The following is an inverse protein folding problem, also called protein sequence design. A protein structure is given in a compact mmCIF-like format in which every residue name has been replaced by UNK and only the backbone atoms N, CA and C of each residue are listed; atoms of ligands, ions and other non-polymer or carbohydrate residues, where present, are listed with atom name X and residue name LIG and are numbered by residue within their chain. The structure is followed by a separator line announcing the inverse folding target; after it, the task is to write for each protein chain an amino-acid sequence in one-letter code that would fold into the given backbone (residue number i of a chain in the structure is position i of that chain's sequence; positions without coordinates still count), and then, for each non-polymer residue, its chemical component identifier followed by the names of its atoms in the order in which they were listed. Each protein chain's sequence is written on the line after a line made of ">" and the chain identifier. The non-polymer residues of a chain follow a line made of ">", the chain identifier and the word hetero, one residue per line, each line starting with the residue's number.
data_IF_571547747743
#
_entry.id   IF_571547747743
#
_cell.length_a   1.000
_cell.length_b   1.000
_cell.length_c   1.000
_cell.angle_alpha   90.00
_cell.angle_beta   90.00
_cell.angle_gamma   90.00
#
_symmetry.space_group_name_H-M   'P 1'
#
loop_
_entity.id
_entity.type
_entity.pdbx_description
1 polymer ?
#
# COMPACT_ATOMS: atom_id res chain seq x y z
N UNK A 1 1.24 10.00 15.28
CA UNK A 1 0.16 9.56 14.78
C UNK A 1 -0.46 10.28 13.91
N UNK A 2 -0.74 10.39 12.72
CA UNK A 2 -1.67 10.78 11.83
C UNK A 2 -2.70 9.52 10.67
N UNK A 3 -4.37 9.63 10.52
CA UNK A 3 -4.86 8.68 10.32
C UNK A 3 -5.91 9.44 9.41
N UNK A 4 -5.95 9.27 8.36
CA UNK A 4 -7.23 9.07 7.20
C UNK A 4 -7.81 8.17 7.72
N UNK A 5 -9.42 8.92 7.55
CA UNK A 5 -10.39 8.08 7.77
C UNK A 5 -11.57 8.23 7.08
N UNK A 6 -11.29 7.64 5.87
CA UNK A 6 -12.60 7.88 4.56
C UNK A 6 -13.01 6.69 3.67
N UNK A 7 -13.38 7.04 2.34
CA UNK A 7 -12.86 6.48 1.45
C UNK A 7 -11.81 6.45 0.70
N UNK A 8 -11.28 5.57 -0.25
CA UNK A 8 -9.66 5.27 -0.69
C UNK A 8 -9.99 5.45 -1.74
N UNK A 9 -8.70 5.11 -3.24
CA UNK A 9 -9.23 4.69 -4.23
C UNK A 9 -7.86 4.70 -4.69
N UNK A 10 -6.54 4.80 -3.80
CA UNK A 10 -5.30 4.69 -4.19
C UNK A 10 -4.62 5.55 -4.92
N UNK A 11 -3.47 5.48 -5.72
CA UNK A 11 -2.53 6.79 -5.68
C UNK A 11 -3.21 7.56 -6.74
N UNK A 12 -3.99 6.83 -7.82
CA UNK A 12 -4.90 7.22 -9.12
C UNK A 12 -6.18 8.29 -8.08
N UNK A 13 -6.67 8.24 -7.34
CA UNK A 13 -7.67 8.78 -6.90
C UNK A 13 -7.74 9.29 -5.94
N UNK A 14 -6.65 9.07 -4.93
CA UNK A 14 -6.39 9.14 -3.79
C UNK A 14 -7.68 8.80 -2.51
N UNK A 15 -7.45 9.93 -1.49
CA UNK A 15 -8.74 9.88 -0.21
C UNK A 15 -9.64 10.60 0.06
N UNK A 16 -10.19 10.66 0.78
CA UNK A 16 -11.40 11.65 1.62
C UNK A 16 -12.27 11.89 0.77
N UNK A 17 -12.98 11.07 -0.32
CA UNK A 17 -14.11 11.09 -1.13
C UNK A 17 -15.55 12.37 -0.03
N UNK A 18 -15.26 13.63 -0.77
CA UNK A 18 -16.57 14.37 -0.66
C UNK A 18 -18.01 13.84 -1.74
N UNK A 19 -19.03 13.11 -1.47
CA UNK A 19 -20.09 12.77 -1.42
C UNK A 19 -21.13 14.48 -2.12
N UNK A 20 -20.99 15.35 -1.38
CA UNK A 20 -21.51 16.12 -2.36
C UNK A 20 -21.16 17.24 -2.68
N UNK A 21 -19.85 17.16 -2.91
CA UNK A 21 -18.88 18.12 -3.68
C UNK A 21 -18.38 17.18 -4.69
N UNK A 22 -19.34 16.27 -6.16
CA UNK A 22 -19.16 15.65 -7.16
C UNK A 22 -17.54 14.48 -6.80
N UNK A 23 -17.82 13.77 -5.82
CA UNK A 23 -16.68 12.93 -4.90
C UNK A 23 -15.11 13.68 -5.44
N UNK A 24 -15.34 14.88 -5.47
CA UNK A 24 -13.64 15.40 -5.55
C UNK A 24 -13.26 14.63 -3.82
N UNK A 25 -11.46 14.61 -4.10
CA UNK A 25 -10.76 13.83 -3.24
C UNK A 25 -9.37 14.32 -2.92
N UNK A 26 -8.89 14.35 -1.47
CA UNK A 26 -7.43 14.56 -1.68
C UNK A 26 -6.47 13.48 -2.29
N UNK A 27 -5.59 14.51 -3.25
CA UNK A 27 -5.25 13.37 -4.24
C UNK A 27 -3.68 13.31 -2.90
N UNK A 28 -2.48 12.82 -3.58
CA UNK A 28 -1.45 12.44 -3.18
C UNK A 28 -0.34 13.89 -2.46
N UNK A 29 -0.47 14.47 -4.05
CA UNK A 29 0.17 15.62 -3.87
C UNK A 29 -0.95 17.06 -2.97
N UNK A 30 -2.00 16.87 -3.18
CA UNK A 30 -2.43 17.62 -2.39
C UNK A 30 -2.32 17.24 -0.66
N UNK A 31 -2.35 16.37 -0.43
CA UNK A 31 -1.51 15.82 0.71
C UNK A 31 -0.27 16.39 1.41
N UNK A 32 0.74 15.70 -0.06
CA UNK A 32 1.69 15.88 0.40
C UNK A 32 2.09 17.64 0.54
N UNK A 33 1.38 18.33 -0.12
CA UNK A 33 1.50 20.03 0.07
C UNK A 33 0.92 20.58 1.33
N UNK A 34 -0.23 20.26 1.75
CA UNK A 34 -0.92 20.40 3.02
C UNK A 34 -0.19 19.81 4.49
N UNK A 35 1.04 18.62 3.94
CA UNK A 35 1.92 18.63 5.10
C UNK A 35 3.11 19.72 4.65
N UNK A 36 3.72 19.51 4.17
CA UNK A 36 4.72 20.47 3.70
C UNK A 36 4.42 22.12 4.08
N UNK A 37 3.57 22.35 4.12
CA UNK A 37 3.47 24.17 4.50
C UNK A 37 3.17 24.16 5.63
N UNK A 38 2.91 23.30 6.70
CA UNK A 38 3.34 23.03 7.79
C UNK A 38 3.90 22.42 9.14
N UNK A 39 4.48 21.06 8.10
CA UNK A 39 5.15 19.95 9.59
C UNK A 39 7.25 20.72 8.60
N UNK A 40 7.92 20.50 9.17
CA UNK A 40 9.22 20.32 8.18
C UNK A 40 8.98 18.68 8.17
N UNK A 41 9.65 18.83 6.68
CA UNK A 41 9.23 17.23 6.37
C UNK A 41 11.02 16.72 6.37
N UNK A 42 11.43 15.75 6.66
CA UNK A 42 12.55 15.31 6.62
C UNK A 42 12.80 13.57 6.08
N UNK A 43 13.67 12.96 5.78
CA UNK A 43 13.63 11.48 5.76
C UNK A 43 14.12 10.75 6.89
N UNK A 44 15.36 11.66 7.90
CA UNK A 44 15.90 11.53 9.08
C UNK A 44 15.12 11.56 9.75
N UNK A 45 14.04 12.67 10.25
CA UNK A 45 13.18 12.68 11.57
C UNK A 45 12.06 13.40 10.90
N UNK A 46 11.26 12.48 10.45
CA UNK A 46 9.88 13.13 10.21
C UNK A 46 9.12 13.36 11.05
N UNK A 47 7.92 14.31 10.56
CA UNK A 47 7.23 14.96 11.74
C UNK A 47 6.20 13.14 12.26
N UNK A 48 5.80 12.44 11.41
CA UNK A 48 4.99 11.44 12.13
C UNK A 48 5.57 10.39 12.15
N UNK A 49 5.43 9.77 13.60
CA UNK A 49 6.15 8.13 13.92
C UNK A 49 5.32 7.30 12.61
N UNK A 50 4.22 7.52 12.38
CA UNK A 50 2.79 6.51 11.44
C UNK A 50 1.84 7.35 11.11
N UNK A 51 1.37 7.00 9.67
CA UNK A 51 0.36 7.98 9.15
C UNK A 51 -0.02 6.24 8.41
N UNK A 52 -1.84 6.56 8.82
CA UNK A 52 -2.30 5.23 8.71
C UNK A 52 -3.75 5.99 7.69
N UNK A 53 -3.79 4.82 7.06
CA UNK A 53 -5.04 5.40 6.13
C UNK A 53 -6.22 4.03 6.27
N UNK A 54 -7.38 4.50 7.30
CA UNK A 54 -8.40 3.17 7.48
C UNK A 54 -8.96 3.35 6.46
N UNK A 55 -8.77 3.18 4.91
CA UNK A 55 -9.26 3.33 3.67
C UNK A 55 -9.17 2.42 2.95
N UNK A 56 -9.93 2.20 1.33
CA UNK A 56 -9.64 1.49 0.68
C UNK A 56 -8.28 1.42 0.32
N UNK A 57 -7.40 0.50 -0.86
CA UNK A 57 -6.59 0.84 -1.92
C UNK A 57 -5.30 1.76 -1.26
N UNK A 58 -5.05 1.89 -0.24
CA UNK A 58 -4.08 3.09 -0.16
C UNK A 58 -2.36 2.77 -0.01
N UNK A 59 -2.30 1.37 0.13
CA UNK A 59 -1.12 0.73 0.23
C UNK A 59 -0.28 -0.01 -1.43
N UNK A 60 -0.16 1.52 -1.55
CA UNK A 60 0.65 1.67 -2.82
C UNK A 60 1.84 2.19 -2.95
N UNK A 61 3.14 2.02 -3.82
CA UNK A 61 4.12 2.22 -3.79
C UNK A 61 4.43 3.31 -3.89
N UNK A 62 3.62 4.21 -4.79
CA UNK A 62 3.73 5.44 -4.53
C UNK A 62 3.05 6.53 -3.30
N UNK A 63 1.98 5.70 -3.03
CA UNK A 63 1.65 6.44 -1.52
C UNK A 63 2.93 6.28 -0.16
N UNK A 64 3.40 5.22 0.09
CA UNK A 64 4.79 4.93 0.74
C UNK A 64 6.17 5.76 0.09
N UNK A 65 6.20 5.84 -0.97
CA UNK A 65 6.97 6.71 -1.35
C UNK A 65 6.52 8.28 -1.50
N UNK A 66 5.69 8.87 -1.37
CA UNK A 66 5.28 10.24 -0.91
C UNK A 66 5.35 10.44 0.62
N UNK A 67 4.94 9.43 1.41
CA UNK A 67 5.26 9.62 2.70
C UNK A 67 6.57 9.52 3.35
N UNK A 68 7.67 9.27 2.71
CA UNK A 68 8.75 8.57 3.05
C UNK A 68 9.76 10.00 4.01
N UNK A 69 9.17 11.31 3.65
CA UNK A 69 9.89 12.10 4.38
C UNK A 69 8.60 13.30 5.33
N UNK A 70 7.38 12.20 5.39
CA UNK A 70 6.13 12.68 6.35
C UNK A 70 6.55 11.69 7.67
N UNK A 71 6.64 10.35 7.24
CA UNK A 71 6.26 9.07 8.83
C UNK A 71 7.49 8.61 8.44
N UNK A 72 8.14 7.08 9.42
CA UNK A 72 8.59 6.76 9.64
C UNK A 72 7.80 5.15 9.34
N UNK A 73 6.77 5.29 9.25
CA UNK A 73 5.75 3.72 9.39
C UNK A 73 4.60 4.88 8.53
N UNK A 74 3.63 3.89 7.71
CA UNK A 74 2.44 3.90 6.89
C UNK A 74 1.86 2.46 7.37
N UNK A 75 0.52 2.34 7.70
CA UNK A 75 -0.36 1.59 7.77
C UNK A 75 -1.75 1.51 6.96
N UNK A 76 -1.92 0.67 6.08
CA UNK A 76 -2.73 0.83 4.63
C UNK A 76 -2.94 -0.37 4.10
N UNK A 77 -3.83 -0.68 3.58
CA UNK A 77 -4.48 -1.61 2.73
C UNK A 77 -4.59 -1.83 1.52
N UNK A 78 -4.04 -2.76 0.55
CA UNK A 78 -3.95 -2.90 -0.68
C UNK A 78 -5.32 -3.18 -1.43
N UNK A 79 -6.53 -3.67 -0.67
CA UNK A 79 -7.68 -3.91 -1.22
C UNK A 79 -8.68 -3.25 -0.44
N UNK A 80 -9.84 -3.01 -1.01
CA UNK A 80 -11.12 -2.89 -0.46
C UNK A 80 -10.71 -3.27 1.67
N UNK A 81 -11.39 -2.02 1.83
CA UNK A 81 -11.10 -2.29 3.59
C UNK A 81 -13.30 -2.63 3.50
N UNK A 82 -13.13 -3.47 4.70
CA UNK A 82 -14.54 -3.72 5.44
C UNK A 82 -15.26 -2.96 6.14
N UNK A 83 -16.48 -1.88 5.78
CA UNK A 83 -17.43 -0.77 6.62
C UNK A 83 -17.09 -0.55 8.15
N UNK A 84 -16.48 -1.29 8.51
CA UNK A 84 -16.34 -1.57 10.43
C UNK A 84 -15.04 -0.79 10.75
N UNK A 85 -13.65 -0.79 9.57
CA UNK A 85 -12.51 0.06 9.81
C UNK A 85 -11.82 -0.38 10.65
N UNK A 86 -11.30 0.24 11.28
CA UNK A 86 -10.50 -0.18 12.25
C UNK A 86 -10.82 0.07 13.84
N UNK A 87 -10.10 -1.32 14.23
CA UNK A 87 -10.45 -0.81 15.90
C UNK A 87 -9.82 0.02 16.88
N UNK A 88 -10.16 1.08 17.09
CA UNK A 88 -9.86 2.54 17.80
C UNK A 88 -9.19 1.65 18.99
N UNK A 89 -10.12 0.84 19.93
CA UNK A 89 -10.24 1.04 21.18
C UNK A 89 -9.17 0.43 21.77
N UNK A 90 -8.56 -0.55 20.75
CA UNK A 90 -7.73 -1.35 20.59
C UNK A 90 -6.10 -1.01 20.82
N UNK A 91 -5.79 -0.23 19.83
CA UNK A 91 -4.53 0.28 19.68
C UNK A 91 -4.31 1.76 20.10
N UNK A 92 -5.52 2.50 20.72
CA UNK A 92 -5.51 3.26 21.49
C UNK A 92 -5.30 2.90 23.45
N UNK A 93 -5.58 1.92 23.06
CA UNK A 93 -5.38 1.96 24.63
C UNK A 93 -3.94 1.13 25.13
N UNK A 94 -3.37 0.41 23.90
CA UNK A 94 -2.15 0.17 23.94
C UNK A 94 -1.16 1.06 24.29
N UNK A 95 -1.35 2.22 23.05
CA UNK A 95 -0.32 3.89 23.70
C UNK A 95 -0.78 4.26 24.66
N UNK A 96 -1.86 4.01 25.38
CA UNK A 96 -2.34 4.89 27.14
C UNK A 96 -1.74 3.83 27.87
N UNK A 97 -1.69 2.64 27.85
CA UNK A 97 -1.22 1.43 28.45
C UNK A 97 0.51 1.58 28.39
N UNK A 98 1.20 2.17 27.58
CA UNK A 98 2.30 2.25 27.62
C UNK A 98 2.84 3.13 26.06
N UNK A 99 2.48 4.35 26.95
CA UNK A 99 3.14 5.62 25.77
C UNK A 99 4.49 5.92 25.25
N UNK A 100 5.27 4.73 25.06
CA UNK A 100 7.04 4.67 24.77
C UNK A 100 6.54 3.08 24.27
N UNK A 101 5.76 3.09 23.55
CA UNK A 101 5.67 1.64 22.45
C UNK A 101 6.15 2.06 20.88
N UNK A 102 6.84 1.76 20.41
CA UNK A 102 7.36 1.58 19.31
C UNK A 102 5.81 2.05 18.11
N UNK A 103 6.09 2.58 16.99
CA UNK A 103 4.97 2.90 16.01
C UNK A 103 4.97 1.80 14.86
N UNK A 104 6.18 0.50 15.22
CA UNK A 104 6.29 -0.51 14.41
C UNK A 104 5.10 -1.69 15.24
N UNK A 105 5.12 -1.14 16.48
CA UNK A 105 4.10 -2.21 17.41
C UNK A 105 2.88 -1.61 17.06
N UNK A 106 2.28 -0.62 17.17
CA UNK A 106 1.20 -0.09 16.81
C UNK A 106 0.65 -0.36 15.73
N UNK A 107 1.79 -0.44 14.53
CA UNK A 107 1.24 -0.92 13.63
C UNK A 107 0.88 -2.13 13.17
N UNK A 108 1.31 -2.81 14.12
CA UNK A 108 1.12 -4.49 14.22
C UNK A 108 -0.29 -4.97 14.57
N UNK A 109 -0.86 -3.89 16.04
CA UNK A 109 -1.77 -4.24 16.82
C UNK A 109 -3.01 -3.63 16.01
N UNK A 110 -3.07 -2.73 14.83
CA UNK A 110 -3.81 -2.18 14.49
C UNK A 110 -4.48 -3.29 13.26
N UNK A 111 -2.99 -3.88 12.32
CA UNK A 111 -3.95 -4.87 11.87
C UNK A 111 -4.11 -6.09 12.36
N UNK A 112 -3.81 -6.72 13.23
CA UNK A 112 -3.97 -7.85 14.24
C UNK A 112 -5.31 -7.51 14.56
N UNK A 113 -5.86 -6.16 15.45
CA UNK A 113 -7.29 -5.80 15.98
C UNK A 113 -8.08 -5.63 14.87
N UNK A 114 -7.53 -5.36 13.65
CA UNK A 114 -8.83 -5.29 12.42
C UNK A 114 -8.67 -7.00 11.88
N UNK A 115 -7.95 -7.85 11.30
CA UNK A 115 -8.14 -8.50 11.01
C UNK A 115 -9.10 -9.67 12.16
N UNK A 116 -9.23 -9.29 13.48
CA UNK A 116 -9.90 -9.96 14.06
C UNK A 116 -11.35 -9.65 14.39
N UNK A 117 -11.54 -8.23 14.07
CA UNK A 117 -12.85 -7.78 14.21
C UNK A 117 -13.47 -8.06 12.66
N UNK A 118 -12.67 -8.33 11.52
CA UNK A 118 -12.95 -8.33 9.96
C UNK A 118 -13.27 -10.35 10.64
N UNK A 119 -12.77 -11.05 11.43
CA UNK A 119 -13.57 -12.57 11.27
C UNK A 119 -14.78 -12.79 11.94
N UNK A 120 -14.49 -11.34 13.38
CA UNK A 120 -16.24 -11.70 14.11
C UNK A 120 -17.15 -11.21 13.63
N UNK A 121 -17.40 -10.83 12.22
CA UNK A 121 -18.03 -10.92 10.99
C UNK A 121 -18.39 -11.18 10.15
N UNK A 122 -17.45 -12.03 10.08
CA UNK A 122 -17.56 -13.24 8.65
C UNK A 122 -16.96 -12.60 7.11
N UNK A 123 -16.21 -11.13 7.02
CA UNK A 123 -15.68 -10.57 6.41
C UNK A 123 -13.69 -10.92 5.92
N UNK A 124 -13.04 -11.67 6.74
CA UNK A 124 -11.55 -11.35 6.88
C UNK A 124 -11.28 -12.42 5.53
N UNK A 125 -11.97 -12.84 4.92
CA UNK A 125 -11.48 -13.57 3.75
C UNK A 125 -10.69 -12.73 2.65
N UNK A 126 -11.57 -12.01 2.44
CA UNK A 126 -10.84 -11.14 1.57
C UNK A 126 -10.25 -9.40 2.10
N UNK A 127 -10.07 -9.64 3.39
CA UNK A 127 -8.85 -8.21 3.87
C UNK A 127 -7.44 -8.02 3.38
N UNK A 128 -6.79 -7.09 3.26
CA UNK A 128 -4.73 -7.04 3.47
C UNK A 128 -4.69 -5.54 4.40
N UNK A 129 -4.07 -5.57 5.02
CA UNK A 129 -3.51 -4.69 5.40
C UNK A 129 -1.90 -5.08 6.11
N UNK A 130 -0.99 -3.72 5.59
CA UNK A 130 0.32 -4.07 5.67
C UNK A 130 0.68 -2.72 6.53
N UNK A 131 2.01 -2.84 7.24
CA UNK A 131 3.03 -2.37 7.95
C UNK A 131 4.37 -1.96 6.93
N UNK A 132 4.67 -0.84 6.79
CA UNK A 132 5.51 -0.40 5.74
C UNK A 132 6.42 0.63 6.40
N UNK A 133 7.87 0.17 6.50
CA UNK A 133 9.32 0.91 7.27
C UNK A 133 9.35 1.90 6.01
N UNK A 134 8.97 3.10 6.13
CA UNK A 134 9.42 3.87 4.87
C UNK A 134 10.98 4.77 5.00
N UNK A 135 11.56 4.01 5.97
CA UNK A 135 13.02 4.33 5.84
C UNK A 135 13.58 3.19 4.68
N UNK A 136 13.17 2.35 4.13
CA UNK A 136 13.37 1.31 3.56
C UNK A 136 12.75 2.09 1.86
N UNK A 137 11.90 2.77 1.47
CA UNK A 137 10.71 2.77 0.30
C UNK A 137 11.80 2.94 -0.53
N UNK A 138 12.63 4.30 -0.57
CA UNK A 138 13.27 4.41 -1.81
C UNK A 138 14.37 3.37 -2.55
N UNK A 139 14.96 2.18 -1.61
CA UNK A 139 15.17 1.16 -2.10
C UNK A 139 14.50 0.62 -3.29
N UNK A 140 13.14 0.09 -2.63
CA UNK A 140 12.40 -0.53 -3.26
C UNK A 140 11.57 -0.05 -5.12
N UNK A 141 11.34 1.49 -4.37
CA UNK A 141 11.56 2.69 -5.67
C UNK A 141 12.66 2.13 -6.70
N UNK A 142 13.55 2.57 -6.31
CA UNK A 142 14.57 2.23 -7.35
C UNK A 142 14.76 0.57 -8.19
N UNK A 143 14.52 -0.23 -7.13
CA UNK A 143 14.43 -1.47 -8.09
C UNK A 143 12.99 -1.59 -8.43
N UNK A 144 12.02 -1.31 -8.44
CA UNK A 144 10.86 -1.38 -9.15
C UNK A 144 10.59 -0.39 -10.59
N UNK A 145 11.66 1.05 -10.52
CA UNK A 145 11.83 2.10 -11.52
C UNK A 145 12.93 1.04 -12.38
N UNK A 146 14.13 0.39 -12.16
CA UNK A 146 15.33 -0.29 -12.94
C UNK A 146 14.11 -1.43 -13.64
N UNK A 147 13.11 -2.28 -13.06
CA UNK A 147 12.68 -3.21 -13.61
C UNK A 147 11.86 -2.49 -14.92
N UNK A 148 10.73 -1.76 -14.48
CA UNK A 148 10.13 -0.72 -15.30
C UNK A 148 11.16 -0.35 -16.35
N UNK A 149 11.88 0.18 -16.39
CA UNK A 149 13.06 0.73 -17.38
C UNK A 149 13.90 -1.04 -18.22
N UNK A 150 13.84 -1.73 -17.50
CA UNK A 150 14.00 -2.78 -18.27
C UNK A 150 13.16 -3.26 -19.10
N UNK A 151 12.37 -3.48 -18.69
CA UNK A 151 10.61 -3.63 -19.49
C UNK A 151 10.35 -3.19 -20.31
N UNK A 152 10.42 -1.96 -20.65
CA UNK A 152 10.09 -0.68 -21.68
C UNK A 152 11.60 -1.30 -22.90
N UNK A 153 12.44 -1.48 -22.34
CA UNK A 153 13.73 -2.14 -22.98
C UNK A 153 13.31 -3.12 -24.04
N UNK A 154 12.86 -3.95 -23.01
CA UNK A 154 12.40 -5.14 -23.59
C UNK A 154 11.62 -5.31 -24.64
N UNK A 155 10.39 -4.38 -24.26
CA UNK A 155 9.68 -4.00 -25.61
C UNK A 155 9.73 -3.26 -26.56
N UNK A 156 10.53 -2.43 -26.11
CA UNK A 156 11.03 -2.17 -27.54
C UNK A 156 12.19 -2.74 -28.49
N UNK A 157 12.51 -4.00 -28.22
CA UNK A 157 13.15 -5.03 -29.07
C UNK A 157 12.51 -5.84 -29.56
N UNK A 158 10.95 -6.59 -28.29
CA UNK A 158 10.61 -7.69 -28.79
C UNK A 158 8.45 -7.07 -28.84
N UNK A 159 8.06 -6.83 -29.39
CA UNK A 159 7.17 -6.28 -29.23
C UNK A 159 5.91 -7.69 -28.59
N UNK A 160 6.24 -9.24 -28.84
CA UNK A 160 5.67 -10.10 -27.68
C UNK A 160 5.89 -10.10 -26.39
N UNK A 161 7.06 -9.34 -25.90
CA UNK A 161 7.44 -9.03 -24.47
C UNK A 161 6.37 -8.58 -23.61
N UNK A 162 5.73 -7.53 -24.34
CA UNK A 162 4.76 -6.49 -24.11
C UNK A 162 3.73 -7.26 -23.63
N UNK A 163 3.19 -8.34 -24.81
CA UNK A 163 1.86 -8.95 -24.14
C UNK A 163 2.07 -10.62 -23.36
N UNK A 164 3.53 -10.93 -23.22
CA UNK A 164 3.99 -11.81 -22.05
C UNK A 164 3.66 -11.42 -20.50
N UNK A 165 4.15 -9.90 -20.46
CA UNK A 165 4.60 -8.98 -19.32
C UNK A 165 2.73 -8.48 -19.28
N UNK A 166 2.35 -8.03 -19.79
CA UNK A 166 0.62 -8.33 -19.76
C UNK A 166 -0.41 -9.02 -18.98
N UNK A 167 0.33 -10.46 -19.76
CA UNK A 167 -0.69 -11.78 -19.34
C UNK A 167 0.00 -11.84 -17.43
N UNK A 168 1.35 -12.05 -17.17
CA UNK A 168 1.57 -11.77 -15.75
C UNK A 168 1.25 -11.15 -15.19
N UNK A 169 0.59 -9.60 -15.31
CA UNK A 169 -0.11 -8.96 -14.48
C UNK A 169 -1.59 -9.23 -14.18
N UNK A 170 -2.57 -10.06 -15.54
CA UNK A 170 -3.63 -10.24 -15.49
C UNK A 170 -3.25 -11.57 -14.92
N UNK A 171 -2.67 -12.59 -14.19
CA UNK A 171 -2.84 -13.57 -13.31
C UNK A 171 -2.03 -12.85 -11.76
N UNK A 172 -1.93 -11.36 -11.67
CA UNK A 172 -1.90 -11.34 -10.65
C UNK A 172 -2.43 -10.85 -9.76
N UNK A 173 -2.60 -10.81 -8.34
CA UNK A 173 -4.04 -10.22 -7.28
C UNK A 173 -3.68 -9.08 -7.88
N UNK A 174 -5.40 -9.10 -8.21
CA UNK A 174 -6.14 -7.38 -8.36
C UNK A 174 -6.55 -6.49 -7.30
N UNK A 175 -6.55 -5.59 -6.94
CA UNK A 175 -7.30 -4.79 -6.12
C UNK A 175 -8.07 -3.97 -6.87
N UNK A 176 -9.22 -3.65 -6.30
CA UNK A 176 -10.85 -2.08 -6.83
C UNK A 176 -11.14 -2.64 -8.09
N UNK A 177 -10.88 -3.55 -8.72
CA UNK A 177 -11.35 -4.01 -9.74
C UNK A 177 -10.34 -3.47 -11.24
N UNK A 178 -10.69 -4.61 -12.03
CA UNK A 178 -10.10 -4.20 -13.38
C UNK A 178 -11.22 -4.25 -15.07
N UNK A 179 -12.63 -4.49 -14.43
CA UNK A 179 -13.60 -4.02 -15.70
C UNK A 179 -14.41 -2.80 -15.27
N UNK A 180 -15.11 -2.42 -16.23
CA UNK A 180 -16.03 -1.10 -16.67
C UNK A 180 -17.15 -1.48 -14.78
N UNK A 181 -17.16 -2.72 -15.00
CA UNK A 181 -18.45 -2.62 -13.74
C UNK A 181 -17.71 -2.52 -12.23
N UNK A 182 -16.88 -2.84 -12.19
CA UNK A 182 -16.11 -3.00 -11.28
C UNK A 182 -14.90 -2.14 -10.49
N UNK A 183 -15.05 -0.98 -11.69
CA UNK A 183 -14.00 0.50 -11.75
C UNK A 183 -12.66 -0.10 -12.19
N UNK A 184 -12.08 0.35 -12.61
CA UNK A 184 -10.81 0.47 -13.38
C UNK A 184 -9.07 0.92 -12.66
N UNK A 185 -9.35 0.35 -11.46
CA UNK A 185 -8.25 0.75 -10.43
C UNK A 185 -6.81 0.21 -11.04
N UNK A 186 -6.90 -1.07 -11.84
CA UNK A 186 -5.88 -1.89 -12.42
C UNK A 186 -4.61 -1.94 -11.42
N UNK A 187 -4.45 -2.00 -10.23
CA UNK A 187 -4.22 -1.97 -8.97
C UNK A 187 -3.67 -3.29 -8.88
N UNK A 188 -2.00 -4.10 -8.83
CA UNK A 188 -2.21 -5.10 -9.19
C UNK A 188 -1.18 -5.30 -7.58
N UNK A 189 -1.17 -6.54 -6.80
CA UNK A 189 -0.26 -6.43 -6.12
C UNK A 189 1.39 -6.51 -6.67
N UNK A 190 1.92 -5.84 -6.02
CA UNK A 190 3.64 -5.63 -6.41
C UNK A 190 4.27 -7.00 -6.62
N UNK A 191 4.54 -7.40 -5.43
CA UNK A 191 5.41 -8.80 -5.31
C UNK A 191 5.09 -9.60 -6.33
N UNK A 192 3.56 -10.40 -6.27
CA UNK A 192 2.90 -10.92 -7.20
C UNK A 192 3.18 -10.99 -8.59
N UNK A 193 3.15 -9.52 -8.94
CA UNK A 193 3.72 -9.27 -10.48
C UNK A 193 4.78 -9.52 -10.34
N UNK A 194 5.83 -9.16 -10.09
CA UNK A 194 7.34 -9.38 -10.18
C UNK A 194 7.44 -10.63 -9.99
N UNK A 195 7.13 -11.59 -8.99
CA UNK A 195 7.44 -13.44 -8.55
C UNK A 195 6.86 -13.95 -10.65
N UNK A 196 5.85 -13.35 -10.80
CA UNK A 196 5.02 -14.06 -12.17
C UNK A 196 6.14 -13.64 -13.05
N UNK A 197 6.60 -12.12 -13.14
CA UNK A 197 7.39 -11.32 -14.09
C UNK A 197 8.87 -12.09 -14.24
N UNK A 198 9.51 -13.24 -13.09
CA UNK A 198 10.55 -13.03 -13.21
C UNK A 198 11.25 -13.52 -13.79
N UNK A 199 10.46 -14.87 -14.81
CA UNK A 199 11.15 -15.61 -16.22
C UNK A 199 11.33 -14.23 -17.42
N UNK A 200 11.07 -13.24 -17.40
CA UNK A 200 11.22 -11.99 -18.57
C UNK A 200 12.42 -11.74 -17.37
N UNK A 201 12.75 -11.26 -16.51
CA UNK A 201 13.15 -9.77 -16.21
C UNK A 201 13.84 -10.34 -14.66
N UNK A 202 14.79 -12.11 -14.61
CA UNK A 202 14.85 -11.98 -13.36
C UNK A 202 15.98 -11.27 -12.25
N UNK A 203 16.97 -10.75 -13.45
CA UNK A 203 17.38 -10.25 -12.34
C UNK A 203 17.15 -8.77 -11.87
N UNK A 204 16.32 -8.12 -12.12
CA UNK A 204 15.55 -7.28 -11.54
C UNK A 204 14.17 -7.58 -10.91
N UNK A 205 13.63 -8.43 -10.86
CA UNK A 205 12.41 -9.01 -10.19
C UNK A 205 13.13 -9.63 -8.70
N UNK A 206 14.28 -10.37 -8.74
CA UNK A 206 14.93 -10.39 -7.62
C UNK A 206 15.56 -9.19 -6.73
N UNK A 207 15.35 -8.58 -7.32
CA UNK A 207 16.12 -6.78 -6.41
C UNK A 207 14.84 -5.94 -6.37
N UNK A 208 13.57 -6.03 -7.02
CA UNK A 208 12.43 -5.75 -6.54
C UNK A 208 12.15 -6.97 -5.17
N UNK A 209 11.41 -7.94 -5.70
CA UNK A 209 11.60 -8.39 -4.09
C UNK A 209 12.27 -8.61 -2.65
N UNK A 210 13.76 -8.60 -2.58
CA UNK A 210 14.60 -8.00 -1.66
C UNK A 210 14.11 -7.05 -1.05
N UNK A 211 13.47 -6.00 -2.03
CA UNK A 211 13.33 -4.40 -1.36
C UNK A 211 12.41 -4.71 -0.91
N UNK A 212 11.37 -5.25 -1.29
CA UNK A 212 10.05 -5.50 -0.55
C UNK A 212 9.92 -6.38 0.48
N UNK A 213 10.44 -6.99 0.73
CA UNK A 213 10.92 -8.26 1.91
C UNK A 213 11.24 -7.20 3.27
N UNK A 214 12.38 -6.27 2.96
CA UNK A 214 12.99 -5.46 4.23
C UNK A 214 11.78 -3.98 4.11
N UNK A 215 10.94 -3.86 3.53
CA UNK A 215 10.15 -2.63 2.94
C UNK A 215 8.61 -3.09 4.14
N UNK A 216 8.20 -3.82 3.78
CA UNK A 216 7.07 -4.05 3.87
C UNK A 216 7.39 -5.23 5.62
N UNK A 217 7.34 -4.73 6.92
CA UNK A 217 7.73 -5.61 7.68
C UNK A 217 6.65 -6.39 8.86
N UNK A 218 5.17 -5.98 8.45
CA UNK A 218 4.16 -6.80 8.79
C UNK A 218 3.23 -6.65 7.50
N UNK A 219 2.31 -7.85 7.87
CA UNK A 219 0.91 -7.84 7.36
C UNK A 219 0.11 -9.22 7.54
N UNK A 220 -1.03 -8.53 7.31
CA UNK A 220 -2.21 -9.78 7.52
C UNK A 220 -3.25 -9.80 6.59
N UNK A 221 -3.72 -10.87 5.83
CA UNK A 221 -3.89 -11.23 4.44
C UNK A 221 -5.09 -12.10 4.43
N UNK A 222 -6.17 -12.26 4.45
CA UNK A 222 -7.45 -12.92 4.14
C UNK A 222 -6.92 -14.58 3.31
N UNK A 223 -8.34 -15.54 3.56
CA UNK A 223 -7.67 -16.63 2.71
C UNK A 223 -7.47 -16.24 1.15
N UNK A 224 -8.68 -15.06 0.55
CA UNK A 224 -8.83 -15.36 -0.69
C UNK A 224 -7.34 -14.02 -1.22
N UNK A 225 -6.67 -13.69 -0.43
CA UNK A 225 -5.45 -12.79 -1.09
C UNK A 225 -4.40 -13.42 -0.40
N UNK A 226 -4.29 -14.61 -1.05
CA UNK A 226 -3.01 -15.33 0.11
C UNK A 226 -1.77 -15.03 -1.06
N UNK A 227 -1.91 -14.32 -1.76
CA UNK A 227 -0.51 -14.14 -2.80
C UNK A 227 0.01 -12.39 -2.45
N UNK A 228 -1.15 -11.92 -1.75
CA UNK A 228 -1.01 -10.43 -1.14
C UNK A 228 0.61 -9.77 -0.39
N UNK A 229 0.90 -8.83 -1.11
CA UNK A 229 2.60 -8.90 -0.18
C UNK A 229 2.86 -7.94 0.62
N UNK A 230 1.60 -6.65 0.38
CA UNK A 230 1.64 -4.95 1.16
C UNK A 230 1.71 -4.54 0.39
N UNK A 231 1.97 -4.31 -0.23
CA UNK A 231 1.96 -2.81 -1.35
C UNK A 231 1.68 -3.56 -2.67
N UNK A 232 0.54 -2.25 -3.34
CA UNK A 232 -0.06 -2.47 -5.08
C UNK A 232 1.25 -1.82 -5.70
N UNK A 233 0.87 -1.64 -6.93
CA UNK A 233 1.38 -0.67 -7.92
C UNK A 233 0.74 -0.69 -9.24
#
# INVERSE_FOLDING_TARGET
>A
ILIFWNHGGGSISGVAFDELHSYDSLSLDEIYYALDSVCTLSEYDPPFELVGFDACLMATIDTAAMLSDVAEYMVASEDQEPTCGWDYDVWIQAIADNPDIGADEVGRIICDSYAADCEAIGMADEITLSVVDLSKIWQLVVAYDNLGCEALNAASRDPVFFAEFGRQAHRSENYGGNTPDTGYTNMVDLGHLVRNSRGLLPENAQAVLDALDECVIYKVNGQYRGESTGLSC
#
